data_IF_712662524085
#
_entry.id   IF_712662524085
#
_cell.length_a   1.000
_cell.length_b   1.000
_cell.length_c   1.000
_cell.angle_alpha   90.00
_cell.angle_beta   90.00
_cell.angle_gamma   90.00
#
_symmetry.space_group_name_H-M   'P 1'
#
loop_
_entity.id
_entity.type
_entity.pdbx_description
1 polymer ?
#
# COMPACT_ATOMS: atom_id res chain seq x y z
N UNK A 1 -10.22 0.85 6.40
CA UNK A 1 -9.03 0.87 7.11
C UNK A 1 -8.72 2.29 7.70
N UNK A 2 -8.37 1.89 8.77
CA UNK A 2 -7.56 3.16 9.50
C UNK A 2 -6.23 3.80 9.27
N UNK A 3 -5.62 4.56 9.04
CA UNK A 3 -4.34 5.02 8.51
C UNK A 3 -3.23 4.47 9.95
N UNK A 4 -3.56 4.35 10.68
CA UNK A 4 -2.84 3.82 11.93
C UNK A 4 -2.34 2.44 11.94
N UNK A 5 -3.31 1.67 11.28
CA UNK A 5 -3.12 0.13 10.99
C UNK A 5 -2.20 -0.03 9.78
N UNK A 6 -1.71 0.82 9.23
CA UNK A 6 -0.64 0.24 8.03
C UNK A 6 0.21 0.83 8.23
N UNK A 7 0.83 1.93 9.31
CA UNK A 7 1.88 2.32 9.42
C UNK A 7 2.72 0.99 10.63
N UNK A 8 1.82 0.45 11.13
CA UNK A 8 2.47 -0.26 12.46
C UNK A 8 2.70 -1.75 11.24
N UNK A 9 2.43 -1.39 10.51
CA UNK A 9 2.37 -3.35 9.71
C UNK A 9 3.99 -3.33 8.90
N UNK A 10 4.70 -4.26 8.71
CA UNK A 10 5.51 -4.72 7.94
C UNK A 10 5.40 -4.35 6.80
N UNK A 11 6.65 -4.29 5.59
CA UNK A 11 6.26 -3.97 4.19
C UNK A 11 5.75 -5.73 3.61
N UNK A 12 5.98 -6.62 4.53
CA UNK A 12 5.84 -7.90 4.07
C UNK A 12 4.33 -7.87 4.09
N UNK A 13 3.85 -7.55 5.27
CA UNK A 13 2.47 -8.01 5.89
C UNK A 13 1.36 -6.83 5.04
N UNK A 14 2.12 -5.78 4.47
CA UNK A 14 1.55 -4.71 3.71
C UNK A 14 0.87 -5.57 1.83
N UNK A 15 2.10 -6.18 1.71
CA UNK A 15 1.89 -7.30 0.46
C UNK A 15 1.22 -8.08 0.61
N UNK A 16 0.96 -8.78 1.82
CA UNK A 16 -0.04 -10.16 1.89
C UNK A 16 -1.47 -9.49 1.64
N UNK A 17 -1.29 -8.05 2.96
CA UNK A 17 -3.13 -7.26 2.56
C UNK A 17 -3.35 -7.05 1.84
N UNK A 18 -2.29 -6.63 0.73
CA UNK A 18 -2.99 -6.19 -1.06
C UNK A 18 -3.56 -7.13 -1.87
N UNK A 19 -2.74 -8.62 -1.72
CA UNK A 19 -3.42 -9.84 -2.27
C UNK A 19 -4.62 -10.35 -1.60
N UNK A 20 -4.92 -9.69 -0.15
CA UNK A 20 -5.95 -10.24 0.25
C UNK A 20 -7.32 -9.60 -0.08
N UNK A 21 -6.93 -8.18 0.16
CA UNK A 21 -7.45 -7.51 -0.45
C UNK A 21 -8.63 -7.26 -1.77
N UNK A 22 -7.21 -7.83 -2.77
CA UNK A 22 -7.48 -7.94 -3.94
C UNK A 22 -8.57 -8.82 -4.14
N UNK A 23 -8.10 -10.36 -3.31
CA UNK A 23 -9.35 -11.33 -3.90
C UNK A 23 -10.52 -10.90 -3.41
N UNK A 24 -10.39 -10.55 -1.95
CA UNK A 24 -12.07 -9.80 -1.90
C UNK A 24 -12.91 -8.72 -2.93
N UNK A 25 -11.99 -8.22 -3.26
CA UNK A 25 -12.80 -7.03 -4.02
C UNK A 25 -12.84 -7.99 -5.64
N UNK A 26 -12.20 -9.34 -6.12
CA UNK A 26 -12.62 -9.52 -7.40
C UNK A 26 -13.80 -10.70 -6.84
N UNK A 27 -13.94 -11.03 -5.89
CA UNK A 27 -15.54 -12.27 -5.53
C UNK A 27 -16.67 -10.75 -4.99
N UNK A 28 -16.80 -9.79 -3.83
CA UNK A 28 -17.54 -8.75 -4.28
C UNK A 28 -17.67 -8.42 -5.81
N UNK A 29 -17.18 -8.22 -6.75
CA UNK A 29 -17.39 -7.97 -8.34
C UNK A 29 -17.67 -9.02 -8.95
N UNK A 30 -17.81 -10.11 -8.21
CA UNK A 30 -18.33 -11.49 -9.08
C UNK A 30 -19.76 -11.67 -8.22
N UNK A 31 -19.84 -11.11 -7.20
CA UNK A 31 -21.47 -11.62 -6.33
C UNK A 31 -22.08 -10.01 -6.88
N UNK A 32 -21.59 -8.96 -7.31
CA UNK A 32 -22.04 -7.86 -7.81
C UNK A 32 -22.82 -8.15 -8.92
N UNK A 33 -22.25 -9.02 -9.86
CA UNK A 33 -22.46 -9.43 -11.47
C UNK A 33 -23.43 -10.48 -11.32
N UNK A 34 -23.39 -11.32 -10.17
CA UNK A 34 -24.70 -12.39 -9.93
C UNK A 34 -26.34 -11.67 -9.64
N UNK A 35 -25.85 -9.75 -9.04
CA UNK A 35 -26.81 -9.10 -8.15
C UNK A 35 -26.60 -9.94 -6.93
N UNK A 36 -26.27 -10.99 -6.03
CA UNK A 36 -26.18 -11.15 -4.69
C UNK A 36 -25.67 -10.31 -3.98
N UNK A 37 -25.26 -9.48 -4.38
CA UNK A 37 -24.10 -8.75 -3.26
C UNK A 37 -25.42 -7.97 -3.00
N UNK A 38 -25.39 -7.80 -1.14
CA UNK A 38 -26.04 -7.14 -0.29
C UNK A 38 -25.33 -5.43 0.01
N UNK A 39 -24.02 -5.49 -0.13
CA UNK A 39 -23.60 -4.04 0.29
C UNK A 39 -22.43 -3.95 -0.97
N UNK A 40 -23.24 -2.77 -2.22
CA UNK A 40 -22.51 -2.08 -3.31
C UNK A 40 -21.27 -1.55 -2.83
N UNK A 41 -21.95 -0.89 -1.68
CA UNK A 41 -20.40 -0.01 -1.12
C UNK A 41 -19.18 -0.53 -0.36
N UNK A 42 -19.34 -1.58 -0.62
CA UNK A 42 -18.35 -2.53 -0.18
C UNK A 42 -17.09 -2.61 -1.10
N UNK A 43 -17.57 -2.48 -2.36
CA UNK A 43 -16.36 -2.27 -3.42
C UNK A 43 -15.79 -1.27 -3.78
N UNK A 44 -15.99 0.05 -3.63
CA UNK A 44 -15.60 1.36 -3.43
C UNK A 44 -14.59 1.22 -2.02
N UNK A 45 -14.92 1.06 -1.32
CA UNK A 45 -14.28 0.51 0.26
C UNK A 45 -12.72 0.04 -0.10
N UNK A 46 -13.13 -1.26 -0.51
CA UNK A 46 -12.13 -2.04 -1.03
C UNK A 46 -11.15 -1.79 -1.84
N UNK A 47 -11.85 -1.03 -2.66
CA UNK A 47 -10.34 0.01 -3.56
C UNK A 47 -9.62 1.20 -3.25
N UNK A 48 -10.41 1.79 -2.03
CA UNK A 48 -9.74 2.75 -1.65
C UNK A 48 -8.97 2.30 -0.29
N UNK A 49 -9.46 0.72 0.22
CA UNK A 49 -7.95 0.12 1.26
C UNK A 49 -6.85 -0.02 0.55
N UNK A 50 -6.88 -1.17 -0.85
CA UNK A 50 -5.95 -1.24 -1.83
C UNK A 50 -5.15 0.01 -1.78
N UNK A 51 -5.52 1.30 -2.27
CA UNK A 51 -4.92 2.05 -2.79
C UNK A 51 -4.23 2.60 -2.06
N UNK A 52 -4.63 2.79 -0.38
CA UNK A 52 -3.91 2.96 0.89
C UNK A 52 -2.77 2.00 0.90
N UNK A 53 -2.97 1.09 0.97
CA UNK A 53 -2.38 0.42 1.30
C UNK A 53 -0.82 0.35 0.06
N UNK A 54 -0.84 0.55 -1.12
CA UNK A 54 -0.28 0.75 -2.27
C UNK A 54 0.36 2.52 -1.79
N UNK A 55 -0.54 3.27 -1.71
CA UNK A 55 0.22 4.95 -1.47
C UNK A 55 1.11 4.16 0.23
N UNK A 56 1.31 3.92 1.08
CA UNK A 56 2.42 3.68 1.95
C UNK A 56 3.26 2.71 1.76
N UNK A 57 3.33 1.85 0.68
CA UNK A 57 4.49 1.30 0.66
C UNK A 57 5.43 1.81 -0.27
N UNK A 58 4.68 2.97 -1.38
CA UNK A 58 5.47 3.51 -2.16
C UNK A 58 5.76 4.78 -1.24
N UNK A 59 5.60 5.38 -0.42
CA UNK A 59 5.74 6.42 0.57
C UNK A 59 7.47 5.53 1.02
N UNK A 60 7.34 4.67 1.82
CA UNK A 60 8.38 3.78 2.38
C UNK A 60 9.69 3.60 1.21
N UNK A 61 9.04 3.68 0.24
CA UNK A 61 10.04 3.65 -0.90
C UNK A 61 10.72 4.78 -1.11
N UNK A 62 10.06 5.97 -1.26
CA UNK A 62 10.75 7.19 -1.34
C UNK A 62 11.08 7.80 -0.44
N UNK A 63 11.25 7.39 0.77
CA UNK A 63 11.63 7.67 1.85
C UNK A 63 12.97 6.89 2.24
N UNK A 64 13.04 5.77 1.28
CA UNK A 64 14.83 4.76 1.35
C UNK A 64 15.39 5.43 0.19
N UNK A 65 15.02 5.85 -0.66
CA UNK A 65 15.71 6.50 -1.99
C UNK A 65 16.45 7.74 -1.42
N UNK A 66 15.34 8.62 -0.84
CA UNK A 66 15.57 9.70 -0.41
C UNK A 66 16.71 9.63 1.01
N UNK A 67 16.77 8.92 1.59
CA UNK A 67 17.71 8.21 2.34
C UNK A 67 19.42 8.02 1.54
N UNK A 68 18.83 7.23 0.40
CA UNK A 68 19.89 6.80 -0.05
C UNK A 68 20.42 7.86 -1.33
N UNK A 69 19.93 8.73 -1.12
CA UNK A 69 20.77 10.09 -2.48
C UNK A 69 21.09 11.40 -0.57
N UNK A 70 21.02 11.28 0.14
CA UNK A 70 21.80 12.10 1.44
C UNK A 70 22.64 11.08 1.89
N UNK A 71 23.10 9.92 1.85
CA UNK A 71 23.95 9.23 2.04
C UNK A 71 25.01 8.90 1.10
N UNK A 72 24.43 9.19 -0.02
CA UNK A 72 25.24 9.06 -1.30
C UNK A 72 26.50 10.52 -1.45
N UNK A 73 25.49 12.01 -1.41
CA UNK A 73 25.76 13.49 -0.75
C UNK A 73 27.07 13.43 0.14
N UNK A 74 26.53 13.13 0.81
CA UNK A 74 27.32 12.78 2.49
C UNK A 74 28.64 12.27 2.32
N UNK A 75 29.23 11.13 1.68
CA UNK A 75 30.36 10.20 1.02
C UNK A 75 30.42 11.10 0.11
N UNK A 76 30.27 11.88 -0.75
CA UNK A 76 31.39 12.73 -1.43
C UNK A 76 31.54 13.47 -0.84
N UNK A 77 31.18 14.68 -0.26
CA UNK A 77 31.52 15.62 0.84
C UNK A 77 32.80 15.07 1.48
N UNK A 78 32.87 13.99 2.20
CA UNK A 78 33.97 13.46 2.56
C UNK A 78 35.41 12.88 2.37
N UNK A 79 35.09 12.18 0.88
CA UNK A 79 36.35 11.88 -0.27
C UNK A 79 36.91 13.71 -0.30
N UNK A 80 36.43 14.91 -0.66
CA UNK A 80 36.90 15.85 -0.97
C UNK A 80 37.70 16.97 -0.20
N UNK A 81 37.90 15.93 1.23
CA UNK A 81 38.23 16.86 2.16
C UNK A 81 39.81 16.10 2.54
#
# INVERSE_FOLDING_TARGET
MKSNELTEKSDAELVELEKSLAGELFQARLQNYTNQLDDTASIPKKRRDIARVKSELRRRELDALAQQVQQALAASVSEAK
#
